data_IF_238838973631
#
_entry.id   IF_238838973631
#
_cell.length_a   1.000
_cell.length_b   1.000
_cell.length_c   1.000
_cell.angle_alpha   90.00
_cell.angle_beta   90.00
_cell.angle_gamma   90.00
#
_symmetry.space_group_name_H-M   'P 1'
#
loop_
_entity.id
_entity.type
_entity.pdbx_description
1 polymer ?
#
# COMPACT_ATOMS: atom_id res chain seq x y z
N UNK A 1 -30.99 -62.15 77.48
CA UNK A 1 -29.66 -61.37 77.08
C UNK A 1 -29.09 -61.69 76.25
N UNK A 2 -28.40 -60.60 75.34
CA UNK A 2 -28.09 -60.53 74.12
C UNK A 2 -28.56 -61.09 73.18
N UNK A 3 -28.71 -60.17 72.23
CA UNK A 3 -28.85 -60.26 70.78
C UNK A 3 -28.00 -60.14 70.00
N UNK A 4 -27.26 -61.45 69.38
CA UNK A 4 -26.02 -61.30 68.65
C UNK A 4 -26.11 -61.19 67.69
N UNK A 5 -26.19 -59.92 66.86
CA UNK A 5 -25.89 -59.50 65.63
C UNK A 5 -25.35 -60.34 65.09
N UNK A 6 -25.56 -60.69 63.78
CA UNK A 6 -25.04 -61.60 62.63
C UNK A 6 -24.66 -60.62 61.24
N UNK A 7 -23.77 -60.46 61.26
CA UNK A 7 -23.79 -59.72 59.57
C UNK A 7 -23.80 -60.33 58.39
N UNK A 8 -24.32 -59.57 57.12
CA UNK A 8 -24.00 -59.85 55.89
C UNK A 8 -24.91 -60.70 54.99
N UNK A 9 -25.53 -59.57 54.32
CA UNK A 9 -26.51 -60.11 53.25
C UNK A 9 -25.80 -59.22 52.31
N UNK A 10 -24.55 -59.11 51.48
CA UNK A 10 -24.56 -58.46 50.25
C UNK A 10 -24.91 -59.49 49.17
N UNK A 11 -26.35 -58.65 48.78
CA UNK A 11 -27.04 -59.63 47.28
C UNK A 11 -26.01 -59.97 46.71
N UNK A 12 -25.81 -61.19 46.20
CA UNK A 12 -24.90 -61.44 44.91
C UNK A 12 -25.78 -61.21 43.75
N UNK A 13 -25.05 -59.96 43.29
CA UNK A 13 -25.39 -59.19 41.92
C UNK A 13 -24.61 -60.45 40.83
N UNK A 14 -25.63 -61.08 39.93
CA UNK A 14 -25.01 -61.86 38.94
C UNK A 14 -23.83 -61.11 38.14
N UNK A 15 -22.94 -61.62 37.52
CA UNK A 15 -21.90 -61.15 36.53
C UNK A 15 -22.45 -60.48 35.52
N UNK A 16 -23.99 -60.86 34.91
CA UNK A 16 -24.68 -60.02 33.91
C UNK A 16 -24.99 -59.20 34.79
N UNK A 17 -25.33 -58.87 35.68
CA UNK A 17 -26.32 -57.54 36.72
C UNK A 17 -24.58 -56.51 36.78
N UNK A 18 -24.00 -57.05 37.10
CA UNK A 18 -22.38 -56.19 37.56
C UNK A 18 -22.08 -55.70 36.45
N UNK A 19 -22.40 -56.65 35.36
CA UNK A 19 -21.81 -55.91 33.79
C UNK A 19 -22.64 -54.89 33.06
N UNK A 20 -24.13 -55.25 33.51
CA UNK A 20 -24.74 -53.67 32.94
C UNK A 20 -25.15 -52.93 34.07
N UNK A 21 -24.89 -52.98 35.51
CA UNK A 21 -24.88 -51.45 36.16
C UNK A 21 -23.99 -50.70 35.72
N UNK A 22 -22.34 -51.67 34.98
CA UNK A 22 -20.76 -50.77 34.90
C UNK A 22 -21.38 -50.38 33.64
N UNK A 23 -22.01 -50.38 32.76
CA UNK A 23 -22.28 -50.15 31.18
C UNK A 23 -23.03 -48.79 31.85
N UNK A 24 -24.10 -48.62 32.40
CA UNK A 24 -24.62 -47.43 33.30
C UNK A 24 -24.20 -46.48 34.03
N UNK A 25 -23.26 -46.67 34.66
CA UNK A 25 -22.10 -46.04 35.41
C UNK A 25 -21.11 -45.56 34.28
N UNK A 26 -20.81 -46.07 33.68
CA UNK A 26 -19.82 -45.39 32.61
C UNK A 26 -20.01 -44.59 31.76
N UNK A 27 -21.40 -44.65 31.71
CA UNK A 27 -22.43 -43.58 30.76
C UNK A 27 -22.64 -42.53 31.29
N UNK A 28 -23.10 -42.20 32.60
CA UNK A 28 -23.14 -41.25 33.56
C UNK A 28 -22.08 -40.71 33.95
N UNK A 29 -21.18 -41.21 33.58
CA UNK A 29 -19.49 -40.66 34.05
C UNK A 29 -19.24 -39.79 32.53
N UNK A 30 -20.14 -40.26 31.51
CA UNK A 30 -19.77 -39.62 29.73
C UNK A 30 -18.58 -40.36 29.42
N UNK A 31 -18.20 -41.28 29.85
CA UNK A 31 -17.46 -42.36 29.31
C UNK A 31 -18.05 -43.22 28.38
N UNK A 32 -17.38 -43.41 27.53
CA UNK A 32 -17.84 -44.32 26.26
C UNK A 32 -17.86 -46.09 26.92
N UNK A 33 -18.88 -45.77 26.80
CA UNK A 33 -19.57 -48.07 27.31
C UNK A 33 -18.90 -48.82 26.17
N UNK A 34 -17.67 -49.50 26.25
CA UNK A 34 -17.02 -50.38 25.48
C UNK A 34 -16.64 -51.40 26.11
N UNK A 35 -16.53 -52.75 25.92
CA UNK A 35 -16.67 -54.17 25.81
C UNK A 35 -15.74 -53.99 26.69
N UNK A 36 -14.29 -53.13 26.83
CA UNK A 36 -12.70 -52.96 27.21
C UNK A 36 -13.65 -52.15 28.59
N UNK A 37 -14.20 -50.91 28.51
CA UNK A 37 -14.49 -50.20 29.78
C UNK A 37 -15.33 -51.28 30.81
N UNK A 38 -16.21 -51.72 30.36
CA UNK A 38 -17.30 -52.51 31.24
C UNK A 38 -16.45 -53.32 31.75
N UNK A 39 -15.82 -54.69 30.85
CA UNK A 39 -15.13 -55.65 32.24
C UNK A 39 -13.79 -54.77 32.82
N UNK A 40 -12.86 -53.79 32.59
CA UNK A 40 -12.28 -53.12 33.76
C UNK A 40 -13.17 -52.76 34.51
N UNK A 41 -14.19 -52.34 34.58
CA UNK A 41 -15.08 -51.98 35.95
C UNK A 41 -15.71 -52.84 36.51
N UNK A 42 -16.34 -54.23 35.94
CA UNK A 42 -17.10 -54.39 36.45
C UNK A 42 -16.57 -56.15 37.29
N UNK A 43 -15.30 -56.68 36.82
CA UNK A 43 -14.54 -57.65 36.31
C UNK A 43 -14.72 -58.42 36.09
N UNK A 44 -15.86 -58.53 34.96
CA UNK A 44 -16.40 -59.79 34.31
C UNK A 44 -16.01 -60.28 33.34
N UNK A 45 -16.22 -61.89 32.73
CA UNK A 45 -15.27 -62.16 31.46
C UNK A 45 -15.69 -61.44 30.25
N UNK A 46 -14.69 -61.12 29.32
CA UNK A 46 -15.38 -60.13 28.32
C UNK A 46 -16.42 -60.27 27.13
N UNK A 47 -16.44 -61.65 27.44
CA UNK A 47 -18.12 -62.14 26.69
C UNK A 47 -19.30 -61.34 27.19
N UNK A 48 -19.16 -60.96 28.54
CA UNK A 48 -20.44 -60.80 29.26
C UNK A 48 -20.33 -59.11 29.20
N UNK A 49 -19.16 -58.77 28.59
CA UNK A 49 -19.24 -57.39 28.94
C UNK A 49 -19.35 -56.56 27.94
N UNK A 50 -18.79 -57.39 26.65
CA UNK A 50 -19.13 -57.39 25.27
C UNK A 50 -20.68 -57.17 25.00
N UNK A 51 -21.55 -58.22 25.65
CA UNK A 51 -22.63 -58.35 25.40
C UNK A 51 -23.58 -57.45 26.41
N UNK A 52 -23.20 -56.54 27.47
CA UNK A 52 -23.29 -55.79 27.92
C UNK A 52 -23.29 -54.48 27.31
N UNK A 53 -22.54 -54.29 27.10
CA UNK A 53 -21.80 -53.08 26.19
C UNK A 53 -22.52 -53.03 24.57
N UNK A 54 -22.61 -53.77 23.86
CA UNK A 54 -23.42 -53.57 22.89
C UNK A 54 -24.53 -53.85 23.29
N UNK A 55 -25.50 -54.15 23.86
CA UNK A 55 -26.90 -54.49 24.64
C UNK A 55 -27.29 -52.71 25.67
N UNK A 56 -26.35 -52.17 25.84
CA UNK A 56 -26.59 -50.41 26.12
C UNK A 56 -26.53 -49.66 25.06
N UNK A 57 -25.45 -49.90 24.19
CA UNK A 57 -25.08 -49.14 22.78
C UNK A 57 -26.28 -49.04 22.29
N UNK A 58 -26.93 -50.69 22.19
CA UNK A 58 -28.06 -50.93 21.45
C UNK A 58 -29.15 -50.05 21.65
N UNK A 59 -30.01 -49.80 23.30
CA UNK A 59 -30.63 -49.76 23.89
C UNK A 59 -30.87 -47.93 23.60
N UNK A 60 -29.46 -47.17 23.59
CA UNK A 60 -28.92 -45.62 23.56
C UNK A 60 -29.19 -45.75 22.17
N UNK A 61 -28.55 -46.08 20.85
CA UNK A 61 -29.32 -45.82 19.70
C UNK A 61 -30.66 -45.48 19.77
N UNK A 62 -31.38 -46.70 20.24
CA UNK A 62 -32.89 -46.36 20.05
C UNK A 62 -33.58 -45.46 20.48
N UNK A 63 -33.25 -45.40 21.83
CA UNK A 63 -33.84 -43.89 22.41
C UNK A 63 -33.11 -42.72 21.86
N UNK A 64 -32.13 -42.17 21.40
CA UNK A 64 -31.89 -41.44 20.32
C UNK A 64 -31.90 -41.18 19.08
N UNK A 65 -32.71 -42.34 18.51
CA UNK A 65 -33.25 -42.67 17.39
C UNK A 65 -34.11 -41.24 17.33
N UNK A 66 -33.63 -40.17 16.89
CA UNK A 66 -34.80 -38.91 16.08
C UNK A 66 -35.50 -39.14 15.18
N UNK A 67 -36.49 -39.30 15.44
CA UNK A 67 -38.02 -39.59 14.16
C UNK A 67 -37.67 -38.38 13.12
N UNK A 68 -38.18 -38.93 12.21
CA UNK A 68 -37.81 -38.68 10.83
C UNK A 68 -38.96 -37.20 11.07
N UNK A 69 -38.52 -36.06 10.58
CA UNK A 69 -39.59 -34.68 10.36
C UNK A 69 -40.63 -35.47 9.20
N UNK A 70 -41.93 -35.26 9.51
CA UNK A 70 -43.15 -35.54 8.42
C UNK A 70 -42.64 -34.61 7.77
N UNK A 71 -43.25 -35.20 6.29
CA UNK A 71 -43.01 -35.03 5.02
C UNK A 71 -43.45 -33.35 4.57
N UNK A 72 -44.66 -33.15 5.21
CA UNK A 72 -45.09 -31.74 4.98
C UNK A 72 -43.86 -30.69 5.77
N UNK A 73 -43.76 -30.66 7.04
CA UNK A 73 -42.52 -29.97 7.26
C UNK A 73 -41.02 -29.90 6.79
N UNK A 74 -40.88 -31.11 5.70
CA UNK A 74 -39.35 -31.26 5.10
C UNK A 74 -39.87 -30.36 4.09
N UNK A 75 -41.15 -30.75 3.23
CA UNK A 75 -41.20 -30.45 2.20
C UNK A 75 -41.45 -28.93 1.93
N UNK A 76 -41.91 -27.65 3.51
CA UNK A 76 -41.52 -26.55 3.67
C UNK A 76 -40.74 -26.11 4.13
N UNK A 77 -39.52 -26.53 5.05
CA UNK A 77 -38.20 -26.65 4.89
C UNK A 77 -37.51 -26.08 3.55
N UNK A 78 -37.87 -27.21 2.66
CA UNK A 78 -37.15 -27.28 1.95
C UNK A 78 -37.34 -25.84 0.34
N UNK A 79 -38.70 -25.72 1.01
CA UNK A 79 -39.03 -24.26 0.37
C UNK A 79 -38.98 -23.18 0.51
N UNK A 80 -38.81 -22.70 1.79
CA UNK A 80 -38.00 -21.93 2.56
C UNK A 80 -36.90 -21.43 2.52
N UNK A 81 -35.97 -22.72 2.21
CA UNK A 81 -35.02 -22.89 1.91
C UNK A 81 -34.22 -22.42 0.80
N UNK A 82 -34.68 -23.04 -0.54
CA UNK A 82 -34.53 -22.53 -1.65
C UNK A 82 -34.79 -20.86 -2.13
N UNK A 83 -36.26 -20.21 -1.68
CA UNK A 83 -36.39 -18.91 -1.37
C UNK A 83 -35.11 -18.33 -1.09
N UNK A 84 -34.77 -18.35 0.41
CA UNK A 84 -34.17 -17.82 0.91
C UNK A 84 -32.45 -18.12 0.31
N UNK A 85 -32.29 -18.96 0.26
CA UNK A 85 -30.92 -19.01 -1.32
C UNK A 85 -30.77 -18.14 -2.52
N UNK A 86 -32.22 -18.36 -3.20
CA UNK A 86 -32.54 -17.30 -4.32
C UNK A 86 -32.55 -16.03 -3.99
N UNK A 87 -33.26 -15.39 -2.90
CA UNK A 87 -32.85 -14.01 -2.60
C UNK A 87 -31.41 -13.42 -1.65
N UNK A 88 -30.42 -14.43 -1.69
CA UNK A 88 -29.25 -14.24 -1.12
C UNK A 88 -28.64 -13.84 -2.14
N UNK A 89 -28.62 -15.37 -3.05
CA UNK A 89 -27.85 -15.19 -4.55
C UNK A 89 -28.45 -14.05 -5.37
N UNK A 90 -29.45 -13.56 -5.71
CA UNK A 90 -29.98 -12.38 -5.76
C UNK A 90 -28.93 -10.59 -5.35
N UNK A 91 -29.00 -10.88 -3.98
CA UNK A 91 -28.31 -9.46 -3.36
C UNK A 91 -27.10 -9.53 -3.55
N UNK A 92 -26.48 -11.15 -3.30
CA UNK A 92 -24.91 -10.54 -3.96
C UNK A 92 -24.76 -10.49 -4.83
N UNK A 93 -25.34 -11.12 -6.18
CA UNK A 93 -24.53 -10.68 -7.69
C UNK A 93 -25.36 -9.07 -7.83
N UNK A 94 -26.30 -8.68 -7.30
CA UNK A 94 -26.64 -6.88 -7.04
C UNK A 94 -25.32 -6.35 -6.77
N UNK A 95 -25.01 -6.73 -5.48
CA UNK A 95 -23.76 -6.20 -4.33
C UNK A 95 -22.19 -6.38 -5.16
N UNK A 96 -22.14 -7.59 -6.25
CA UNK A 96 -21.00 -7.83 -6.96
C UNK A 96 -21.41 -6.97 -8.01
N UNK A 97 -22.31 -6.72 -9.12
CA UNK A 97 -22.29 -5.85 -10.22
C UNK A 97 -21.99 -4.75 -9.92
N UNK A 98 -22.67 -3.88 -8.40
CA UNK A 98 -22.07 -2.75 -8.36
C UNK A 98 -20.97 -2.64 -7.84
N UNK A 99 -20.04 -3.45 -7.32
CA UNK A 99 -18.45 -3.52 -7.13
C UNK A 99 -17.88 -3.36 -8.07
N UNK A 100 -18.04 -4.00 -9.28
CA UNK A 100 -17.80 -4.46 -10.26
C UNK A 100 -17.36 -3.04 -11.13
N UNK A 101 -18.74 -2.25 -11.25
CA UNK A 101 -18.97 -0.98 -11.80
C UNK A 101 -17.98 -0.10 -11.14
N UNK A 102 -18.12 0.58 -9.88
CA UNK A 102 -17.16 0.80 -9.40
C UNK A 102 -15.75 0.90 -9.53
N UNK A 103 -15.29 -0.65 -9.49
CA UNK A 103 -13.97 -0.83 -9.85
C UNK A 103 -13.20 -0.55 -11.28
N UNK A 104 -14.50 -0.72 -12.05
CA UNK A 104 -14.13 -0.02 -13.34
C UNK A 104 -13.92 1.41 -13.90
N UNK A 105 -14.84 2.05 -12.95
CA UNK A 105 -14.94 3.62 -12.61
C UNK A 105 -13.53 3.93 -12.28
N UNK A 106 -12.75 3.26 -10.87
CA UNK A 106 -11.94 3.90 -10.42
C UNK A 106 -10.61 3.70 -10.96
N UNK A 107 -10.70 2.30 -11.98
CA UNK A 107 -9.46 2.54 -13.28
C UNK A 107 -9.52 2.85 -14.16
N UNK A 108 -11.09 3.42 -14.48
CA UNK A 108 -10.71 5.04 -15.51
C UNK A 108 -10.57 5.79 -15.23
N UNK A 109 -10.65 6.13 -13.99
CA UNK A 109 -10.19 7.60 -13.46
C UNK A 109 -8.90 7.78 -13.09
N UNK A 110 -8.32 6.59 -12.38
CA UNK A 110 -6.80 5.87 -12.26
C UNK A 110 -6.13 6.66 -14.03
N UNK A 111 -6.33 5.81 -14.87
CA UNK A 111 -5.67 5.54 -16.10
C UNK A 111 -6.07 7.26 -16.67
N UNK A 112 -6.84 8.15 -16.34
CA UNK A 112 -7.35 9.15 -16.72
C UNK A 112 -6.47 10.23 -16.29
N UNK A 113 -6.28 10.01 -14.81
CA UNK A 113 -4.81 10.85 -14.18
C UNK A 113 -3.81 10.35 -14.39
N UNK A 114 -3.38 9.03 -14.91
CA UNK A 114 -2.15 9.10 -15.19
C UNK A 114 -1.58 9.65 -16.46
N UNK A 115 -2.87 9.57 -17.43
CA UNK A 115 -2.51 10.03 -18.69
C UNK A 115 -2.32 12.04 -18.44
N UNK A 116 -2.86 12.77 -17.87
CA UNK A 116 -2.79 14.22 -17.49
C UNK A 116 -1.09 14.02 -16.86
N UNK A 117 -1.13 13.12 -16.14
CA UNK A 117 -0.26 13.31 -15.31
C UNK A 117 1.42 13.60 -16.59
N UNK A 118 0.81 12.58 -17.15
CA UNK A 118 1.95 12.49 -18.49
C UNK A 118 2.39 13.66 -18.70
N UNK A 119 1.08 14.21 -19.53
CA UNK A 119 1.20 15.08 -20.06
C UNK A 119 1.61 16.82 -19.44
N UNK A 120 1.51 16.45 -18.21
CA UNK A 120 2.00 17.71 -16.88
C UNK A 120 3.19 17.54 -16.91
N UNK A 121 4.07 16.30 -16.87
CA UNK A 121 5.26 15.89 -16.65
C UNK A 121 6.54 16.57 -18.29
N UNK A 122 5.36 15.97 -19.38
CA UNK A 122 6.18 16.37 -20.75
C UNK A 122 5.98 18.35 -20.50
N UNK A 123 5.31 18.97 -20.56
CA UNK A 123 4.76 20.42 -20.51
C UNK A 123 6.12 20.83 -19.41
N UNK A 124 6.38 20.48 -18.31
CA UNK A 124 7.30 20.99 -17.18
C UNK A 124 8.36 20.78 -17.51
N UNK A 125 8.81 19.57 -18.35
CA UNK A 125 9.77 19.16 -19.21
C UNK A 125 10.14 19.90 -20.53
N UNK A 126 9.50 20.68 -21.21
CA UNK A 126 9.29 21.42 -22.51
C UNK A 126 9.57 23.06 -21.87
N UNK A 127 8.80 23.23 -20.41
CA UNK A 127 9.28 24.51 -19.81
C UNK A 127 10.53 24.49 -19.31
N UNK A 128 11.00 23.93 -18.81
CA UNK A 128 12.87 23.62 -18.36
C UNK A 128 13.37 23.79 -19.56
N UNK A 129 13.61 22.91 -20.33
CA UNK A 129 13.88 23.55 -21.75
C UNK A 129 14.33 25.10 -22.47
N UNK A 130 12.94 24.94 -22.18
CA UNK A 130 12.90 26.54 -22.82
C UNK A 130 13.44 27.78 -22.13
N UNK A 131 13.41 27.50 -20.32
CA UNK A 131 14.06 28.35 -19.27
C UNK A 131 15.68 28.07 -19.44
N UNK A 132 16.07 26.91 -19.25
CA UNK A 132 17.64 26.68 -19.81
C UNK A 132 18.21 27.51 -20.70
N UNK A 133 17.37 27.29 -22.13
CA UNK A 133 17.60 28.38 -23.62
C UNK A 133 17.03 29.56 -23.20
N UNK A 134 16.80 30.32 -22.53
CA UNK A 134 16.43 31.85 -22.36
C UNK A 134 17.60 32.34 -21.24
N UNK A 135 17.85 31.26 -20.27
CA UNK A 135 19.26 31.75 -19.63
C UNK A 135 20.37 31.95 -20.39
N UNK A 136 20.75 30.68 -21.28
CA UNK A 136 22.10 30.70 -22.20
C UNK A 136 21.65 31.86 -22.70
N UNK A 137 21.04 32.62 -23.40
CA UNK A 137 20.76 34.07 -24.62
C UNK A 137 20.97 34.92 -23.76
N UNK A 138 20.15 35.11 -22.91
CA UNK A 138 20.41 35.85 -21.51
C UNK A 138 21.88 36.25 -20.80
N UNK A 139 22.61 35.71 -20.62
CA UNK A 139 24.17 35.28 -20.55
C UNK A 139 24.95 35.76 -21.82
N UNK A 140 24.60 35.36 -22.84
CA UNK A 140 25.56 35.87 -24.07
C UNK A 140 24.80 37.03 -24.34
N UNK A 141 23.88 37.55 -24.59
CA UNK A 141 23.94 38.97 -24.62
C UNK A 141 24.55 39.76 -23.48
N UNK A 142 24.36 39.80 -22.56
CA UNK A 142 24.98 40.10 -21.49
C UNK A 142 26.71 40.38 -21.45
N UNK A 143 27.42 39.23 -22.04
CA UNK A 143 28.85 38.90 -22.41
C UNK A 143 28.91 40.56 -23.83
N UNK A 144 27.91 40.70 -24.78
CA UNK A 144 28.05 41.13 -25.81
C UNK A 144 27.93 42.55 -25.16
N UNK A 145 27.47 42.52 -24.20
CA UNK A 145 27.04 44.10 -23.82
C UNK A 145 28.38 44.34 -23.09
N UNK A 146 29.10 43.56 -22.43
CA UNK A 146 30.05 44.15 -21.33
C UNK A 146 31.20 43.79 -22.82
N UNK A 147 31.20 43.24 -23.53
CA UNK A 147 32.60 44.02 -24.75
C UNK A 147 32.29 44.93 -25.28
N UNK A 148 31.36 45.07 -25.55
CA UNK A 148 31.27 46.53 -26.64
C UNK A 148 31.07 47.52 -25.26
N UNK A 149 30.99 47.64 -23.94
CA UNK A 149 31.38 48.67 -23.57
C UNK A 149 32.40 49.12 -22.99
N UNK A 150 33.10 47.53 -22.92
CA UNK A 150 35.11 47.95 -22.75
C UNK A 150 35.49 48.27 -24.44
N UNK A 151 35.07 48.04 -25.55
CA UNK A 151 35.24 48.90 -26.52
C UNK A 151 35.32 50.15 -26.69
N UNK A 152 33.74 50.38 -26.53
CA UNK A 152 33.59 51.79 -26.06
C UNK A 152 34.08 52.66 -25.23
N UNK A 153 35.26 52.54 -24.09
CA UNK A 153 35.77 52.50 -23.06
C UNK A 153 36.91 52.87 -23.69
N UNK A 154 37.73 51.76 -24.39
CA UNK A 154 39.17 51.77 -25.29
C UNK A 154 38.74 52.97 -26.37
N UNK A 155 37.75 52.92 -27.43
CA UNK A 155 37.53 53.77 -27.93
C UNK A 155 37.48 55.55 -28.01
N UNK A 156 36.99 55.39 -26.63
CA UNK A 156 37.06 57.14 -25.85
C UNK A 156 38.17 57.69 -25.33
N UNK A 157 39.14 56.62 -24.55
CA UNK A 157 40.63 57.00 -23.76
C UNK A 157 41.29 57.12 -24.78
N UNK A 158 41.50 56.08 -26.08
CA UNK A 158 41.96 56.83 -27.90
C UNK A 158 41.34 57.74 -28.03
N UNK A 159 40.60 58.26 -28.23
CA UNK A 159 39.73 59.64 -28.75
C UNK A 159 40.66 60.45 -28.03
N UNK A 160 40.34 60.81 -26.70
CA UNK A 160 41.01 61.28 -25.65
C UNK A 160 42.47 61.92 -25.59
N UNK A 161 43.56 60.64 -25.97
CA UNK A 161 44.65 60.35 -26.41
C UNK A 161 45.15 61.41 -27.77
N UNK A 162 44.48 61.09 -28.49
CA UNK A 162 44.34 61.46 -29.66
C UNK A 162 44.46 63.37 -30.14
N UNK A 163 43.13 63.57 -29.46
CA UNK A 163 42.76 65.11 -29.17
C UNK A 163 43.75 65.79 -28.14
N UNK A 164 44.42 65.30 -27.12
CA UNK A 164 45.79 65.72 -26.71
C UNK A 164 46.65 66.07 -27.42
N UNK A 165 47.37 64.60 -28.13
CA UNK A 165 48.22 64.59 -28.93
C UNK A 165 48.52 65.76 -29.84
N UNK A 166 46.94 65.52 -30.85
CA UNK A 166 46.71 67.40 -31.79
C UNK A 166 46.70 68.45 -31.06
N UNK A 167 46.28 68.77 -29.82
CA UNK A 167 46.17 69.90 -29.04
C UNK A 167 48.10 70.18 -29.09
N UNK A 168 48.55 69.53 -28.79
CA UNK A 168 49.91 69.58 -28.27
C UNK A 168 51.16 69.77 -29.74
N UNK A 169 50.62 69.27 -30.95
CA UNK A 169 50.89 69.67 -31.65
C UNK A 169 50.91 70.87 -32.49
N UNK A 170 49.48 71.24 -32.23
CA UNK A 170 48.66 72.53 -32.88
C UNK A 170 49.63 73.51 -31.92
N UNK A 171 49.86 73.22 -30.83
CA UNK A 171 51.07 74.45 -29.99
C UNK A 171 52.06 74.84 -30.33
N UNK A 172 53.25 73.28 -30.90
CA UNK A 172 54.43 73.19 -31.29
C UNK A 172 54.76 73.85 -32.59
N UNK A 173 53.20 74.10 -33.78
CA UNK A 173 53.12 74.58 -34.65
C UNK A 173 53.01 75.75 -34.93
N UNK A 174 52.47 76.32 -34.06
CA UNK A 174 52.26 78.43 -32.98
C UNK A 174 53.64 78.48 -32.66
N UNK A 175 54.02 77.82 -31.75
CA UNK A 175 55.46 78.02 -31.40
C UNK A 175 56.34 78.16 -32.52
N UNK A 176 56.69 77.53 -33.64
CA UNK A 176 57.62 77.32 -34.46
C UNK A 176 56.95 78.77 -35.59
N UNK A 177 56.15 78.50 -35.75
CA UNK A 177 55.95 79.92 -36.92
C UNK A 177 56.32 81.24 -36.04
N UNK A 178 55.83 81.42 -34.71
CA UNK A 178 56.49 82.24 -33.95
C UNK A 178 57.92 82.88 -34.17
N UNK A 179 58.84 81.74 -34.00
CA UNK A 179 60.04 81.46 -33.95
C UNK A 179 60.99 81.54 -35.11
N UNK A 180 59.92 81.32 -36.35
CA UNK A 180 60.29 81.82 -37.73
C UNK A 180 60.05 83.08 -38.05
N UNK A 181 59.16 83.41 -37.65
CA UNK A 181 58.56 85.07 -37.52
C UNK A 181 59.63 86.27 -36.77
N UNK A 182 59.88 85.83 -36.14
CA UNK A 182 61.00 86.53 -35.23
C UNK A 182 62.29 86.03 -35.92
N UNK A 183 63.18 85.09 -36.31
CA UNK A 183 64.38 84.78 -37.07
C UNK A 183 64.15 85.70 -38.59
N UNK A 184 63.08 85.75 -39.12
CA UNK A 184 62.78 86.57 -40.61
C UNK A 184 62.92 87.95 -39.80
N UNK A 185 62.33 88.42 -38.82
CA UNK A 185 62.69 89.54 -38.41
C UNK A 185 64.10 90.29 -37.97
N UNK A 186 64.69 89.32 -37.07
CA UNK A 186 66.18 89.59 -37.14
C UNK A 186 66.93 89.64 -38.33
N UNK A 187 67.15 88.56 -39.35
CA UNK A 187 67.54 88.42 -40.23
C UNK A 187 67.79 90.32 -41.67
N UNK A 188 65.81 90.47 -41.53
CA UNK A 188 65.80 91.77 -42.21
C UNK A 188 66.36 93.42 -41.20
N UNK A 189 67.05 93.00 -39.91
CA UNK A 189 67.52 94.47 -39.38
C UNK A 189 69.43 93.83 -39.30
N UNK A 190 69.74 93.22 -39.50
CA UNK A 190 71.28 92.44 -39.61
C UNK A 190 71.41 92.87 -41.54
N UNK A 191 70.83 92.78 -42.39
CA UNK A 191 71.00 93.27 -43.62
C UNK A 191 70.90 94.78 -44.11
N UNK A 192 70.51 95.69 -43.39
CA UNK A 192 69.89 97.57 -43.43
C UNK A 192 70.56 98.51 -42.43
#
# INVERSE_FOLDING_TARGET
>A
MTAEQTPGQQQEQTPEDRAAAAAEILAAEGVPVTARAVRERSGVRMSLAAEAARAWNDQQSTEQAIPEAPAPVQARFTALWREAVTLARAEFNEARAGWQEKISKAEQERNDMADDLGKAEDDRDKALKAAAKADGATAAERSRADKAEGRAEALEAERDRLLGERDGLSEQLRELREQLAAGKAQEAKTEG
#
